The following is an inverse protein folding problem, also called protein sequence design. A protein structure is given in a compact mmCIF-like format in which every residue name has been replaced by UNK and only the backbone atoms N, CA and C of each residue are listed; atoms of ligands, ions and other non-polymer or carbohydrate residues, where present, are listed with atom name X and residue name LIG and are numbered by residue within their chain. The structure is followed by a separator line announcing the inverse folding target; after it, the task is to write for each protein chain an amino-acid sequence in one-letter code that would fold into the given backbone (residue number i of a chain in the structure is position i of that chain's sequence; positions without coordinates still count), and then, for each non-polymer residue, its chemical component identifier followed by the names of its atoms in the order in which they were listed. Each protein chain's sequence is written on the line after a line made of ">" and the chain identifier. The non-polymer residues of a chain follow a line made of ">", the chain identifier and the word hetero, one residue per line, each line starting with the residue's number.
data_IF_942153033662
#
_entry.id   IF_942153033662
#
_cell.length_a   1.000
_cell.length_b   1.000
_cell.length_c   1.000
_cell.angle_alpha   90.00
_cell.angle_beta   90.00
_cell.angle_gamma   90.00
#
_symmetry.space_group_name_H-M   'P 1'
#
loop_
_entity.id
_entity.type
_entity.pdbx_description
1 polymer ?
#
# COMPACT_ATOMS: atom_id res chain seq x y z
N UNK A 1 -4.96 -3.61 -10.14
CA UNK A 1 -3.02 -3.52 -10.25
C UNK A 1 -2.55 -4.47 -9.90
N UNK A 2 -2.09 -5.26 -9.98
CA UNK A 2 -1.07 -6.70 -9.86
C UNK A 2 -0.32 -7.25 -10.86
N UNK A 3 1.06 -7.57 -10.02
CA UNK A 3 2.33 -7.80 -10.81
C UNK A 3 3.02 -6.86 -11.78
N UNK A 4 2.56 -5.46 -11.87
CA UNK A 4 3.10 -4.48 -12.44
C UNK A 4 1.98 -4.31 -13.54
N UNK A 5 1.19 -4.65 -13.27
CA UNK A 5 0.11 -4.32 -14.72
C UNK A 5 -1.55 -4.16 -14.38
N UNK A 6 -2.15 -3.31 -15.01
CA UNK A 6 -3.92 -2.97 -14.31
C UNK A 6 -4.43 -3.53 -15.49
N UNK A 7 -5.29 -4.48 -14.75
CA UNK A 7 -5.98 -5.89 -14.83
C UNK A 7 -7.32 -5.87 -14.91
N UNK A 8 -8.39 -6.15 -15.56
CA UNK A 8 -9.72 -6.36 -15.13
C UNK A 8 -10.20 -7.20 -14.21
N UNK A 9 -10.97 -7.70 -13.75
CA UNK A 9 -11.97 -8.45 -13.39
C UNK A 9 -11.78 -9.87 -13.98
N UNK A 10 -11.59 -10.93 -13.18
CA UNK A 10 -11.78 -12.48 -14.16
C UNK A 10 -13.31 -13.12 -14.73
N UNK A 11 -13.79 -11.90 -13.73
CA UNK A 11 -15.19 -12.31 -14.24
C UNK A 11 -16.00 -10.96 -15.31
N UNK A 12 -14.89 -10.20 -15.32
CA UNK A 12 -15.69 -8.99 -16.24
C UNK A 12 -16.56 -8.07 -15.89
N UNK A 13 -16.92 -8.29 -14.48
CA UNK A 13 -17.95 -7.54 -13.70
C UNK A 13 -16.92 -5.99 -13.26
N UNK A 14 -17.48 -5.28 -13.16
CA UNK A 14 -17.02 -3.40 -12.68
C UNK A 14 -18.47 -2.98 -11.90
N UNK A 15 -18.54 -2.38 -11.02
CA UNK A 15 -18.48 -1.02 -10.41
C UNK A 15 -18.33 0.52 -10.56
N UNK A 16 -19.02 1.36 -10.16
CA UNK A 16 -19.21 2.50 -10.55
C UNK A 16 -18.73 3.46 -9.28
N UNK A 17 -17.67 4.44 -9.67
CA UNK A 17 -17.20 5.31 -8.63
C UNK A 17 -18.32 6.83 -8.83
N UNK A 18 -18.35 7.19 -7.84
CA UNK A 18 -19.18 8.53 -7.82
C UNK A 18 -19.01 9.23 -7.04
N UNK A 19 -19.04 10.73 -7.63
CA UNK A 19 -18.82 11.92 -6.58
C UNK A 19 -19.80 12.16 -5.81
N UNK A 20 -19.28 12.02 -5.00
CA UNK A 20 -20.60 12.31 -3.99
C UNK A 20 -21.28 13.57 -3.33
N UNK A 21 -21.19 14.65 -4.19
CA UNK A 21 -21.74 15.97 -4.39
C UNK A 21 -22.70 16.28 -5.33
N UNK A 22 -22.69 14.89 -5.91
CA UNK A 22 -23.61 15.26 -7.19
C UNK A 22 -24.40 13.89 -8.18
N UNK A 23 -23.85 13.00 -7.64
CA UNK A 23 -23.81 11.81 -7.71
C UNK A 23 -23.57 11.02 -9.45
N UNK A 24 -22.90 11.62 -10.22
CA UNK A 24 -22.18 11.70 -11.23
C UNK A 24 -21.10 10.78 -11.18
N UNK A 25 -21.63 9.87 -11.98
CA UNK A 25 -19.92 8.86 -12.30
C UNK A 25 -18.88 9.03 -12.70
N UNK A 26 -17.69 9.31 -12.03
CA UNK A 26 -16.12 9.34 -12.34
C UNK A 26 -15.47 9.23 -12.73
N UNK A 27 -16.02 7.22 -12.27
CA UNK A 27 -14.93 6.17 -13.19
C UNK A 27 -15.67 4.61 -13.22
N UNK A 28 -15.35 3.97 -14.15
CA UNK A 28 -15.68 2.35 -13.44
C UNK A 28 -14.34 1.95 -13.16
N UNK A 29 -14.72 1.08 -12.36
CA UNK A 29 -13.29 -0.12 -11.31
C UNK A 29 -13.98 -1.71 -11.74
N UNK A 30 -12.88 -2.69 -11.89
CA UNK A 30 -12.38 -3.79 -11.90
C UNK A 30 -13.66 -4.39 -10.50
N UNK A 31 -14.58 -5.44 -10.43
CA UNK A 31 -14.84 -6.02 -9.36
C UNK A 31 -13.63 -6.98 -9.17
N UNK A 32 -13.14 -7.32 -8.45
CA UNK A 32 -12.29 -7.98 -7.89
C UNK A 32 -12.65 -9.08 -6.93
N UNK A 33 -11.93 -10.05 -7.23
CA UNK A 33 -12.95 -11.55 -6.03
C UNK A 33 -11.43 -12.32 -5.60
N UNK A 34 -11.96 -13.55 -5.16
CA UNK A 34 -11.22 -14.47 -3.90
C UNK A 34 -9.98 -14.49 -5.32
N UNK A 35 -10.33 -14.75 -6.38
CA UNK A 35 -8.79 -15.64 -7.49
C UNK A 35 -8.18 -14.45 -7.71
N UNK A 36 -8.49 -13.26 -7.80
CA UNK A 36 -7.50 -12.06 -8.21
C UNK A 36 -6.69 -12.06 -6.64
N UNK A 37 -7.52 -11.98 -5.41
CA UNK A 37 -6.91 -11.48 -4.34
C UNK A 37 -5.30 -13.13 -4.19
N UNK A 38 -6.02 -14.42 -4.51
CA UNK A 38 -5.20 -15.26 -4.41
C UNK A 38 -3.79 -14.96 -5.44
N UNK A 39 -3.65 -14.56 -6.58
CA UNK A 39 -2.68 -13.86 -7.15
C UNK A 39 -2.34 -13.01 -7.23
N UNK A 40 -2.76 -12.61 -6.52
CA UNK A 40 -2.12 -10.84 -5.88
C UNK A 40 -1.28 -11.76 -4.53
N UNK A 41 -1.83 -12.22 -3.94
CA UNK A 41 -0.82 -13.13 -2.75
C UNK A 41 0.40 -13.72 -3.25
N UNK A 42 -0.14 -14.79 -4.12
CA UNK A 42 1.02 -15.50 -4.80
C UNK A 42 2.30 -14.75 -5.47
N UNK A 43 2.23 -13.60 -6.37
CA UNK A 43 2.72 -12.62 -6.67
C UNK A 43 3.49 -11.59 -5.97
N UNK A 44 2.86 -11.47 -4.75
CA UNK A 44 3.56 -10.84 -3.60
C UNK A 44 4.58 -11.42 -3.11
N UNK A 45 4.20 -12.67 -2.50
CA UNK A 45 5.27 -13.82 -1.60
C UNK A 45 6.66 -13.90 -2.85
N UNK A 46 6.39 -14.19 -4.06
CA UNK A 46 7.21 -13.72 -5.16
C UNK A 46 8.09 -12.88 -4.97
N UNK A 47 7.65 -11.77 -5.32
CA UNK A 47 8.42 -10.34 -5.25
C UNK A 47 9.08 -9.97 -3.85
N UNK A 48 8.43 -10.29 -3.26
CA UNK A 48 9.28 -10.33 -1.38
C UNK A 48 10.41 -10.93 -1.10
N UNK A 49 10.50 -12.00 -1.61
CA UNK A 49 12.52 -13.00 -1.95
C UNK A 49 12.71 -12.25 -2.41
N UNK A 50 12.80 -11.25 -3.59
CA UNK A 50 13.62 -10.26 -4.31
C UNK A 50 13.92 -9.01 -3.40
N UNK A 51 13.25 -8.55 -3.36
CA UNK A 51 12.71 -7.42 -2.35
C UNK A 51 13.26 -7.14 -1.01
N UNK A 52 13.15 -8.51 -0.09
CA UNK A 52 13.58 -8.35 1.08
C UNK A 52 14.74 -8.43 0.83
N UNK A 53 16.10 -8.55 -0.01
CA UNK A 53 17.52 -8.77 -0.33
C UNK A 53 17.44 -7.54 -0.29
N UNK A 54 17.13 -6.45 -0.83
CA UNK A 54 17.60 -5.16 -1.54
C UNK A 54 18.18 -4.81 -0.22
N UNK A 55 19.29 -3.84 -0.06
CA UNK A 55 19.64 -3.03 1.42
C UNK A 55 18.72 -2.12 1.61
N UNK A 56 18.85 -1.73 3.20
CA UNK A 56 17.66 -0.81 3.21
C UNK A 56 18.29 0.89 2.56
N UNK A 57 19.29 0.85 2.05
CA UNK A 57 19.71 1.98 1.77
C UNK A 57 18.89 2.16 -0.07
N UNK A 58 18.87 0.88 -0.81
CA UNK A 58 18.41 1.02 -2.12
C UNK A 58 16.91 1.12 -1.86
N UNK A 59 16.16 0.25 -0.84
CA UNK A 59 14.71 0.73 -0.83
C UNK A 59 13.87 1.88 -0.33
N UNK A 60 14.97 2.72 0.60
CA UNK A 60 14.76 4.02 0.84
C UNK A 60 14.86 4.67 -0.21
N UNK A 61 15.96 4.85 -0.90
CA UNK A 61 15.78 5.62 -2.20
C UNK A 61 14.61 5.45 -2.69
N UNK A 62 14.06 4.55 -3.38
CA UNK A 62 13.05 4.40 -4.29
C UNK A 62 12.04 5.10 -3.45
N UNK A 63 11.79 4.56 -1.85
CA UNK A 63 10.65 5.21 -1.60
C UNK A 63 11.13 6.95 -1.18
N UNK A 64 12.08 7.24 -1.57
CA UNK A 64 12.59 8.73 -1.50
C UNK A 64 12.02 9.65 -2.67
N UNK A 65 11.98 8.87 -3.86
CA UNK A 65 11.39 9.05 -5.45
C UNK A 65 10.12 9.20 -4.86
N UNK A 66 9.60 8.12 -4.90
CA UNK A 66 8.18 8.02 -4.46
C UNK A 66 7.04 9.16 -3.97
N UNK A 67 8.18 9.85 -2.86
CA UNK A 67 8.12 11.14 -1.82
C UNK A 67 7.94 12.17 -2.86
N UNK A 68 8.78 12.64 -3.61
CA UNK A 68 8.80 13.25 -5.00
C UNK A 68 8.02 13.19 -5.39
N UNK A 69 7.85 12.24 -6.51
CA UNK A 69 6.71 12.30 -7.28
C UNK A 69 5.36 12.53 -6.99
N UNK A 70 4.80 12.36 -5.77
CA UNK A 70 3.82 12.41 -5.31
C UNK A 70 3.55 13.87 -4.85
N UNK A 71 4.58 14.59 -4.08
CA UNK A 71 4.55 16.10 -3.85
C UNK A 71 4.61 17.01 -5.85
N UNK A 72 5.43 16.20 -6.61
CA UNK A 72 5.37 17.17 -7.68
C UNK A 72 4.04 16.89 -8.53
N UNK A 73 3.18 16.08 -8.10
CA UNK A 73 1.60 15.80 -8.48
C UNK A 73 0.81 16.30 -7.52
N UNK A 74 0.88 16.91 -6.44
CA UNK A 74 -0.11 16.98 -5.48
C UNK A 74 -1.58 17.89 -6.19
N UNK A 75 -1.40 18.40 -6.78
CA UNK A 75 -2.33 19.43 -7.57
C UNK A 75 -3.69 18.21 -7.99
N UNK A 76 -3.23 17.35 -8.68
CA UNK A 76 -3.60 16.49 -9.81
C UNK A 76 -4.36 15.55 -8.35
N UNK A 77 -3.57 15.01 -7.41
CA UNK A 77 -4.00 13.98 -6.48
C UNK A 77 -5.18 14.37 -5.76
N UNK A 78 -5.12 16.09 -5.32
CA UNK A 78 -5.85 16.43 -4.52
C UNK A 78 -7.30 16.78 -5.28
N UNK A 79 -7.34 16.89 -7.14
CA UNK A 79 -8.45 16.60 -7.98
C UNK A 79 -8.81 15.78 -7.79
N UNK A 80 -8.39 14.31 -7.96
CA UNK A 80 -8.45 13.22 -7.50
C UNK A 80 -9.80 12.63 -6.29
N UNK A 81 -8.66 13.43 -5.81
CA UNK A 81 -9.60 12.90 -4.15
C UNK A 81 -11.02 13.87 -3.91
N UNK A 82 -11.02 15.05 -4.12
CA UNK A 82 -11.74 16.09 -4.13
C UNK A 82 -13.39 15.08 -4.70
N UNK A 83 -12.80 14.54 -6.33
CA UNK A 83 -13.87 14.06 -6.84
C UNK A 83 -14.58 12.81 -6.54
N UNK A 84 -14.10 11.81 -5.89
CA UNK A 84 -14.19 10.60 -5.44
C UNK A 84 -14.62 10.70 -3.88
N UNK A 85 -14.20 11.56 -2.87
CA UNK A 85 -14.25 12.12 -1.18
C UNK A 85 -15.16 12.37 -1.22
N UNK A 86 -15.12 13.77 -1.91
CA UNK A 86 -16.12 15.13 -1.91
C UNK A 86 -15.71 16.05 -0.57
N UNK A 87 -14.58 16.13 -0.12
CA UNK A 87 -13.89 16.82 0.61
C UNK A 87 -12.67 17.77 -0.01
N UNK A 88 -13.07 19.29 0.52
CA UNK A 88 -12.68 20.56 -0.26
C UNK A 88 -11.38 20.56 -0.56
N UNK A 89 -10.85 21.03 -1.63
CA UNK A 89 -9.89 21.04 -2.35
C UNK A 89 -8.78 20.98 -1.19
N UNK A 90 -8.73 22.05 -0.31
CA UNK A 90 -7.70 22.63 0.38
C UNK A 90 -7.66 21.79 1.00
N UNK A 91 -8.56 20.61 1.75
CA UNK A 91 -8.68 19.29 2.64
C UNK A 91 -7.53 18.25 1.73
N UNK A 92 -8.44 18.12 0.62
CA UNK A 92 -7.43 17.18 0.24
C UNK A 92 -5.57 17.16 -0.38
N UNK A 93 -5.26 18.74 -0.72
CA UNK A 93 -4.20 18.98 -0.67
C UNK A 93 -2.97 19.03 0.68
N UNK A 94 -3.75 19.34 2.04
CA UNK A 94 -3.69 19.22 3.43
C UNK A 94 -3.25 18.04 3.19
N UNK A 95 -3.95 16.85 2.82
CA UNK A 95 -3.89 15.41 3.35
C UNK A 95 -3.17 14.62 2.48
N UNK A 96 -2.75 15.26 0.89
CA UNK A 96 -1.76 14.86 0.23
C UNK A 96 -0.38 15.21 0.82
N UNK A 97 0.27 16.36 1.22
CA UNK A 97 0.66 16.77 2.26
C UNK A 97 0.98 15.80 3.90
N UNK A 98 0.06 15.13 4.21
CA UNK A 98 -0.56 14.19 5.50
C UNK A 98 0.43 13.29 4.89
N UNK A 99 0.10 12.12 3.76
CA UNK A 99 0.31 10.96 3.32
C UNK A 99 1.45 11.08 2.47
N UNK A 100 2.36 11.89 1.89
CA UNK A 100 3.77 12.10 1.76
C UNK A 100 4.34 12.53 2.91
N UNK A 101 4.26 12.83 4.00
CA UNK A 101 4.81 13.21 5.08
C UNK A 101 5.70 11.21 5.91
N UNK A 102 4.75 10.62 5.76
CA UNK A 102 5.05 9.10 5.79
C UNK A 102 6.01 8.41 5.41
N UNK A 103 5.58 8.43 3.72
CA UNK A 103 6.71 8.28 2.72
C UNK A 103 7.99 8.71 2.72
N UNK A 104 8.30 9.81 3.36
CA UNK A 104 8.94 10.78 4.11
C UNK A 104 10.12 10.17 5.15
N UNK A 105 8.84 9.82 6.28
CA UNK A 105 9.82 9.67 7.10
C UNK A 105 10.35 8.13 7.22
N UNK A 106 9.56 7.26 6.54
CA UNK A 106 10.12 5.84 6.59
C UNK A 106 11.04 5.89 5.34
N UNK A 107 11.27 6.63 4.45
CA UNK A 107 12.51 6.42 3.73
C UNK A 107 13.79 7.05 4.69
N UNK A 108 13.71 7.30 5.27
CA UNK A 108 14.52 7.52 6.79
C UNK A 108 14.71 6.50 7.62
N UNK A 109 13.92 6.37 8.19
CA UNK A 109 13.58 5.37 9.60
C UNK A 109 14.01 3.70 8.97
N UNK A 110 13.64 3.58 8.03
CA UNK A 110 13.94 2.53 7.33
C UNK A 110 15.56 1.75 7.36
N UNK A 111 16.51 3.13 6.89
CA UNK A 111 17.80 2.80 7.49
C UNK A 111 18.31 2.67 8.70
N UNK A 112 17.27 2.62 9.99
CA UNK A 112 17.98 3.11 11.56
C UNK A 112 17.06 1.57 12.05
N UNK A 113 16.58 0.42 10.97
CA UNK A 113 15.89 -1.03 11.61
C UNK A 113 17.00 -1.40 12.17
N UNK A 114 17.96 -1.26 13.40
CA UNK A 114 18.85 -1.43 13.53
C UNK A 114 18.83 -2.35 14.68
N UNK A 115 19.69 -3.94 14.87
CA UNK A 115 19.70 -5.20 15.75
C UNK A 115 20.05 -4.39 16.82
N UNK A 116 20.15 -5.21 17.80
CA UNK A 116 20.83 -5.39 19.29
C UNK A 116 21.96 -6.45 19.59
N UNK A 117 22.71 -5.65 20.46
CA UNK A 117 24.13 -6.83 20.96
C UNK A 117 23.16 -6.53 22.66
N UNK A 118 23.29 -7.98 23.07
CA UNK A 118 22.66 -7.73 24.75
C UNK A 118 23.92 -8.63 25.35
N UNK A 119 24.17 -8.19 26.56
CA UNK A 119 24.81 -9.03 27.22
C UNK A 119 24.47 -10.35 27.50
N UNK A 120 25.15 -11.54 27.59
CA UNK A 120 24.63 -12.97 27.60
C UNK A 120 25.31 -13.19 28.83
N UNK A 121 24.59 -13.83 29.89
CA UNK A 121 24.54 -15.13 30.64
C UNK A 121 25.92 -15.98 31.39
N UNK A 122 26.73 -15.99 30.41
CA UNK A 122 27.65 -17.04 29.62
C UNK A 122 28.95 -16.30 29.30
N UNK A 123 29.94 -16.28 29.64
CA UNK A 123 31.38 -15.58 29.21
C UNK A 123 31.81 -15.97 27.94
N UNK A 124 31.62 -16.97 27.29
CA UNK A 124 31.73 -17.71 26.45
C UNK A 124 30.54 -17.31 24.67
N UNK A 125 29.57 -16.86 25.25
CA UNK A 125 28.72 -16.40 24.22
C UNK A 125 28.56 -14.61 24.27
N UNK A 126 28.23 -14.47 22.99
CA UNK A 126 27.44 -13.51 22.49
C UNK A 126 25.81 -13.36 21.75
N UNK A 127 25.27 -12.57 22.30
CA UNK A 127 23.71 -12.90 21.99
C UNK A 127 23.58 -11.45 20.69
N UNK A 128 23.09 -11.27 19.99
CA UNK A 128 23.20 -10.67 18.85
C UNK A 128 21.29 -10.85 17.95
N UNK A 129 20.88 -9.81 18.01
CA UNK A 129 19.20 -9.61 17.34
C UNK A 129 19.41 -9.04 16.31
N UNK A 130 19.02 -9.47 15.11
CA UNK A 130 18.58 -8.75 13.56
C UNK A 130 17.10 -8.46 13.66
N UNK A 131 16.05 -7.31 13.09
CA UNK A 131 15.06 -7.21 12.49
C UNK A 131 15.31 -8.03 11.23
N UNK A 132 13.90 -8.24 10.83
CA UNK A 132 13.88 -9.18 9.54
C UNK A 132 12.21 -8.46 9.11
N UNK A 133 11.92 -8.97 7.98
CA UNK A 133 10.72 -8.46 7.20
C UNK A 133 9.83 -9.78 7.40
N UNK A 134 8.64 -9.46 7.50
CA UNK A 134 7.37 -10.32 8.30
C UNK A 134 6.75 -11.52 6.74
N UNK A 135 7.70 -11.03 5.63
CA UNK A 135 6.53 -11.15 4.14
C UNK A 135 5.57 -10.37 3.47
N UNK A 136 4.30 -10.85 3.01
CA UNK A 136 3.37 -10.11 2.92
C UNK A 136 2.39 -9.21 3.69
N UNK A 137 2.33 -8.50 3.39
CA UNK A 137 1.09 -7.39 4.29
C UNK A 137 0.42 -7.00 3.73
N UNK A 138 -1.13 -7.47 3.92
CA UNK A 138 -2.34 -6.98 3.57
C UNK A 138 -2.55 -5.54 4.56
N UNK A 139 -3.22 -4.90 3.64
CA UNK A 139 -3.55 -3.42 4.46
C UNK A 139 -4.81 -2.89 4.19
N UNK A 140 -5.57 -2.33 4.66
CA UNK A 140 -7.00 -2.58 4.51
C UNK A 140 -7.38 -1.11 5.26
N UNK A 141 -8.03 -0.28 4.13
CA UNK A 141 -8.07 1.42 4.53
C UNK A 141 -9.34 1.89 3.96
N UNK A 142 -9.48 3.03 5.37
CA UNK A 142 -11.05 3.10 4.82
C UNK A 142 -10.83 4.68 4.12
N UNK A 143 -12.29 4.89 3.98
CA UNK A 143 -11.97 5.97 2.64
C UNK A 143 -11.98 7.35 3.30
N UNK A 144 -12.51 7.48 4.13
CA UNK A 144 -11.96 9.09 4.97
C UNK A 144 -10.82 9.90 4.83
N UNK A 145 -9.49 9.39 4.47
CA UNK A 145 -8.17 9.68 4.70
C UNK A 145 -7.90 8.59 3.38
N UNK A 146 -8.50 8.31 2.46
CA UNK A 146 -8.04 7.51 1.40
C UNK A 146 -6.52 7.94 0.93
N UNK A 147 -5.60 8.44 1.17
CA UNK A 147 -4.11 8.49 0.46
C UNK A 147 -3.36 8.31 1.93
N UNK A 148 -3.33 9.27 2.86
CA UNK A 148 -3.00 8.73 4.09
C UNK A 148 -3.17 7.47 4.76
N UNK A 149 -4.19 6.97 4.94
CA UNK A 149 -4.25 5.74 5.37
C UNK A 149 -3.35 4.78 4.80
N UNK A 150 -2.95 4.48 3.55
CA UNK A 150 -2.47 3.98 2.28
C UNK A 150 -0.87 3.82 2.85
N UNK A 151 -0.20 5.29 3.01
CA UNK A 151 0.76 5.59 2.87
C UNK A 151 1.58 5.24 4.14
N UNK A 152 1.06 5.46 5.62
CA UNK A 152 1.27 5.27 7.02
C UNK A 152 1.29 3.93 6.76
N UNK A 153 0.85 2.61 6.52
CA UNK A 153 0.92 1.21 6.53
C UNK A 153 1.89 0.80 5.18
N UNK A 154 1.54 1.22 3.82
CA UNK A 154 2.67 1.02 2.52
C UNK A 154 4.13 1.40 3.26
N UNK A 155 3.92 2.25 3.33
CA UNK A 155 5.62 2.92 3.52
C UNK A 155 6.78 2.52 4.48
N UNK A 156 6.19 2.44 5.83
CA UNK A 156 6.97 1.37 6.55
C UNK A 156 7.09 -0.50 6.16
N UNK A 157 6.15 -0.77 5.70
CA UNK A 157 6.06 -2.05 4.88
C UNK A 157 7.50 -2.34 4.30
N UNK A 158 7.18 -1.74 3.43
CA UNK A 158 8.21 -1.28 2.21
C UNK A 158 9.68 -1.10 2.75
N UNK A 159 9.76 -0.51 3.73
CA UNK A 159 11.59 0.08 4.05
C UNK A 159 11.79 -0.82 4.67
N UNK A 160 10.75 -1.58 5.57
CA UNK A 160 11.09 -3.16 6.42
C UNK A 160 11.70 -3.94 5.26
N UNK A 161 11.21 -4.15 4.36
CA UNK A 161 11.65 -5.05 2.95
C UNK A 161 10.10 -5.98 2.94
N UNK A 162 9.17 -5.60 3.40
CA UNK A 162 7.48 -6.55 2.84
C UNK A 162 7.42 -6.59 1.78
N UNK A 163 5.93 -6.67 1.43
CA UNK A 163 6.13 -6.53 0.17
C UNK A 163 4.08 -6.30 0.52
N UNK A 164 3.67 -5.83 -0.21
CA UNK A 164 2.10 -5.14 0.27
C UNK A 164 1.06 -5.71 -0.75
N UNK A 165 -0.14 -6.07 -0.05
CA UNK A 165 -1.45 -6.17 -0.92
C UNK A 165 -2.45 -4.89 -0.17
N UNK A 166 -2.87 -4.05 -0.92
CA UNK A 166 -3.70 -2.46 -0.71
C UNK A 166 -5.30 -2.95 -0.87
N UNK A 167 -5.72 -3.44 -0.23
CA UNK A 167 -7.61 -3.29 -0.41
C UNK A 167 -8.12 -1.64 -0.11
N UNK A 168 -8.04 -0.75 -0.67
CA UNK A 168 -8.66 0.22 -0.14
C UNK A 168 -10.44 0.05 -0.01
N UNK A 169 -10.90 1.46 0.66
CA UNK A 169 -12.32 1.56 0.74
C UNK A 169 -12.73 1.67 -0.77
N UNK A 170 -14.02 0.64 -1.00
CA UNK A 170 -15.10 0.98 -2.72
C UNK A 170 -15.02 2.22 -2.80
N UNK A 171 -15.64 3.47 -2.05
CA UNK A 171 -15.66 4.71 -2.19
C UNK A 171 -14.58 5.18 -2.89
N UNK A 172 -13.32 4.99 -2.12
CA UNK A 172 -12.19 5.39 -2.83
C UNK A 172 -11.06 5.48 -3.43
N UNK A 173 -10.97 4.38 -3.86
CA UNK A 173 -10.14 3.37 -4.77
C UNK A 173 -9.39 4.35 -6.15
N UNK A 174 -9.67 5.64 -6.69
CA UNK A 174 -8.80 6.73 -7.38
C UNK A 174 -7.77 6.69 -7.07
N UNK A 175 -7.64 7.25 -5.71
CA UNK A 175 -6.43 7.73 -4.91
C UNK A 175 -5.48 7.06 -4.49
N UNK A 176 -6.29 5.55 -4.16
CA UNK A 176 -5.00 4.59 -3.95
C UNK A 176 -4.39 4.13 -5.63
N UNK A 177 -5.22 4.47 -6.40
CA UNK A 177 -4.65 3.74 -7.56
C UNK A 177 -3.49 4.51 -8.47
N UNK A 178 -4.27 6.23 -8.39
CA UNK A 178 -2.93 6.98 -8.36
C UNK A 178 -1.84 6.94 -7.58
N UNK A 179 -1.50 6.51 -6.32
CA UNK A 179 -0.39 6.11 -5.37
C UNK A 179 0.14 4.95 -5.74
N UNK A 180 -0.23 4.00 -6.31
CA UNK A 180 0.25 2.85 -6.72
C UNK A 180 0.89 3.53 -8.16
N UNK A 181 0.37 4.31 -9.19
CA UNK A 181 0.81 4.50 -9.95
C UNK A 181 1.77 5.41 -10.04
N UNK A 182 2.22 5.99 -9.25
CA UNK A 182 3.62 6.80 -9.17
C UNK A 182 4.36 5.78 -7.76
N UNK A 183 3.67 4.95 -7.30
CA UNK A 183 4.80 4.07 -6.63
C UNK A 183 5.18 3.28 -7.56
N UNK A 184 4.58 2.96 -9.03
CA UNK A 184 5.36 2.05 -10.23
C UNK A 184 6.60 2.78 -10.86
N UNK A 185 6.03 4.16 -11.08
CA UNK A 185 7.07 4.94 -11.77
C UNK A 185 8.05 5.82 -10.76
N UNK A 186 8.40 5.40 -9.33
CA UNK A 186 9.68 5.75 -8.29
C UNK A 186 10.50 4.46 -8.46
N UNK A 187 10.08 3.25 -9.24
CA UNK A 187 10.84 2.36 -9.34
C UNK A 187 10.59 0.75 -8.64
N UNK A 188 9.14 1.41 -8.02
CA UNK A 188 8.81 -0.01 -6.82
C UNK A 188 8.85 -1.48 -7.85
N UNK A 189 9.60 -2.38 -7.93
CA UNK A 189 9.30 -3.55 -8.79
C UNK A 189 8.06 -4.13 -8.88
N UNK A 190 7.71 -4.82 -9.72
CA UNK A 190 6.66 -5.57 -9.91
C UNK A 190 6.42 -6.84 -8.74
N UNK A 191 5.42 -6.82 -8.50
CA UNK A 191 4.27 -7.64 -7.40
C UNK A 191 5.09 -7.33 -6.14
N UNK A 192 5.36 -6.30 -5.20
CA UNK A 192 6.13 -6.10 -4.49
C UNK A 192 5.03 -4.81 -3.79
N UNK A 193 4.15 -4.11 -4.63
CA UNK A 193 2.68 -3.42 -4.02
C UNK A 193 1.66 -4.09 -5.18
N UNK A 194 0.74 -4.42 -4.69
CA UNK A 194 -0.53 -5.10 -6.10
C UNK A 194 -1.71 -4.40 -4.94
N UNK A 195 -2.67 -3.88 -5.42
CA UNK A 195 -4.01 -3.36 -5.59
C UNK A 195 -5.09 -3.80 -5.67
N UNK A 196 -5.86 -3.86 -4.98
CA UNK A 196 -7.09 -4.76 -4.75
C UNK A 196 -8.20 -4.56 -4.89
N UNK A 197 -9.14 -3.83 -5.63
CA UNK A 197 -10.66 -2.64 -5.78
C UNK A 197 -11.55 -4.04 -5.77
N UNK A 198 -12.83 -3.74 -5.03
CA UNK A 198 -14.00 -3.88 -5.29
C UNK A 198 -15.24 -3.55 -4.38
N UNK A 199 -16.24 -3.67 -4.75
CA UNK A 199 -17.47 -3.08 -4.46
C UNK A 199 -17.97 -3.90 -3.26
N UNK A 200 -17.96 -5.10 -3.25
CA UNK A 200 -18.16 -6.00 -2.28
C UNK A 200 -16.74 -6.52 -1.28
N UNK A 201 -16.19 -6.27 -0.33
CA UNK A 201 -15.16 -6.38 0.28
C UNK A 201 -14.67 -7.93 1.11
N UNK A 202 -16.11 -8.25 1.25
CA UNK A 202 -15.99 -9.80 2.21
C UNK A 202 -15.32 -10.68 1.55
N UNK A 203 -15.15 -11.09 0.01
CA UNK A 203 -14.35 -12.31 0.03
C UNK A 203 -13.14 -12.28 0.08
N UNK A 204 -12.70 -10.45 -0.69
CA UNK A 204 -11.27 -10.25 -0.72
C UNK A 204 -10.40 -10.28 0.73
N UNK A 205 -11.30 -9.73 2.18
CA UNK A 205 -11.12 -9.62 2.99
C UNK A 205 -10.95 -11.04 3.86
N UNK A 206 -11.91 -11.77 3.51
CA UNK A 206 -11.61 -13.37 4.40
C UNK A 206 -10.42 -14.04 3.26
N UNK A 207 -10.15 -13.45 2.26
CA UNK A 207 -9.25 -14.88 1.97
C UNK A 207 -7.80 -14.29 2.21
N UNK A 208 -7.79 -12.41 2.15
CA UNK A 208 -6.50 -12.38 3.02
C UNK A 208 -6.26 -12.79 4.07
N UNK A 209 -7.34 -12.44 4.88
CA UNK A 209 -7.55 -13.43 6.69
C UNK A 209 -6.76 -14.51 6.30
N UNK A 210 -7.41 -15.58 5.75
CA UNK A 210 -7.30 -17.21 5.98
C UNK A 210 -6.28 -17.61 5.18
N UNK A 211 -5.40 -16.96 3.72
CA UNK A 211 -4.48 -16.94 3.44
C UNK A 211 -2.80 -17.13 4.13
N UNK A 212 -2.53 -18.06 4.47
CA UNK A 212 -0.84 -18.95 5.05
C UNK A 212 -0.14 -17.49 4.73
N UNK A 213 0.18 -17.11 3.49
CA UNK A 213 1.47 -16.49 2.98
C UNK A 213 1.06 -15.21 3.20
N UNK A 214 0.32 -14.64 3.50
CA UNK A 214 -0.29 -13.76 4.34
C UNK A 214 0.40 -13.07 5.87
N UNK A 215 1.81 -12.53 6.19
CA UNK A 215 1.75 -12.76 7.13
C UNK A 215 1.48 -11.72 8.12
N UNK A 216 0.96 -10.56 7.89
CA UNK A 216 0.42 -9.52 8.59
C UNK A 216 -0.88 -9.02 8.31
N UNK A 217 -1.63 -8.64 8.74
CA UNK A 217 -2.93 -7.55 8.42
C UNK A 217 -2.82 -6.20 9.39
N UNK A 218 -3.16 -5.07 8.78
CA UNK A 218 -3.26 -4.23 8.84
C UNK A 218 -4.33 -3.39 8.68
N UNK A 219 -5.16 -3.77 9.37
CA UNK A 219 -6.90 -2.76 9.51
C UNK A 219 -6.83 -1.57 10.05
N UNK A 220 -7.55 -0.40 9.41
CA UNK A 220 -8.03 0.70 9.60
C UNK A 220 -9.60 0.57 8.92
N UNK A 221 -10.71 0.78 9.97
CA UNK A 221 -12.05 0.77 9.94
C UNK A 221 -13.12 0.97 10.43
N UNK A 222 -14.32 0.63 10.32
CA UNK A 222 -15.07 0.78 11.39
C UNK A 222 -15.63 -0.67 11.60
N UNK A 223 -16.29 -1.12 12.68
CA UNK A 223 -16.60 -2.38 12.92
C UNK A 223 -18.59 -2.33 12.61
#
# INVERSE_FOLDING_TARGET
>A
YINGEWIDSSTGSSFDIYNPSNNQIIATMPEMGVSETKYAVEVANQAFEKWKKKTAKERCSILRKWYDLVLDNIDDLSIIMTYENGKPLKESKAEINYASSFIDWFSEEGKRAYGRSIPATQPDKRIITIKQPVGVCALITPWNFPAAMITRKVAPALAAGCSVIIKPAEQTPLSASALVYLAEKAGIPKGVINLLVANNPIPIGKELCDNFSVRKISFTGST
#
